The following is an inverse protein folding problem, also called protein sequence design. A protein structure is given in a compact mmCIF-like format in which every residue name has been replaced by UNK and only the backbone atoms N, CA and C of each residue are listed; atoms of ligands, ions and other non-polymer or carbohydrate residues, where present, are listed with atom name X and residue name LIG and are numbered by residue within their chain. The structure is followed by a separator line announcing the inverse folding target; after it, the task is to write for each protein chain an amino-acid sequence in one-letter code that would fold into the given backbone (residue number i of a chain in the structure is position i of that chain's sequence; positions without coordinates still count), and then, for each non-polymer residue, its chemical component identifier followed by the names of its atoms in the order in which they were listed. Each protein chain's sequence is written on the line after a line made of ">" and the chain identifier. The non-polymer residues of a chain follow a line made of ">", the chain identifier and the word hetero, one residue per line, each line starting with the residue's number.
data_IF_963067982347
#
_entry.id   IF_963067982347
#
_cell.length_a   1.000
_cell.length_b   1.000
_cell.length_c   1.000
_cell.angle_alpha   90.00
_cell.angle_beta   90.00
_cell.angle_gamma   90.00
#
_symmetry.space_group_name_H-M   'P 1'
#
loop_
_entity.id
_entity.type
_entity.pdbx_description
1 polymer ?
#
# COMPACT_ATOMS: atom_id res chain seq x y z
N UNK A 1 -0.99 12.20 26.80
CA UNK A 1 0.02 13.13 26.64
C UNK A 1 0.08 14.45 26.18
N UNK A 2 0.07 14.03 24.87
CA UNK A 2 0.02 14.80 23.36
C UNK A 2 -1.29 15.62 23.47
N UNK A 3 -2.77 15.21 23.91
CA UNK A 3 -3.66 16.34 23.72
C UNK A 3 -3.19 17.25 24.69
N UNK A 4 -2.68 16.79 25.76
CA UNK A 4 -2.32 18.17 27.05
C UNK A 4 -1.93 19.28 26.87
N UNK A 5 -0.41 18.76 26.05
CA UNK A 5 0.47 19.69 25.95
C UNK A 5 -0.14 20.46 24.30
N UNK A 6 -1.03 20.06 23.89
CA UNK A 6 -1.97 20.90 22.89
C UNK A 6 -2.98 21.93 23.31
N UNK A 7 -3.45 21.53 24.41
CA UNK A 7 -4.61 22.43 25.00
C UNK A 7 -4.12 23.70 25.42
N UNK A 8 -2.25 23.56 26.01
CA UNK A 8 -1.41 24.47 26.49
C UNK A 8 -0.87 25.25 25.24
N UNK A 9 -0.76 24.82 24.56
CA UNK A 9 -0.48 25.21 23.04
C UNK A 9 -1.19 26.13 22.06
N UNK A 10 -2.70 25.42 22.30
CA UNK A 10 -3.85 26.22 21.56
C UNK A 10 -4.05 27.56 22.58
N UNK A 11 -3.92 27.88 23.82
CA UNK A 11 -4.06 28.87 24.94
C UNK A 11 -3.02 30.07 24.05
N UNK A 12 -1.61 29.68 24.25
CA UNK A 12 -0.39 30.33 23.17
C UNK A 12 -0.85 30.97 22.05
N UNK A 13 -1.28 30.11 21.18
CA UNK A 13 -1.02 30.13 19.57
C UNK A 13 -2.31 29.94 18.91
N UNK A 14 -3.53 30.33 19.56
CA UNK A 14 -5.04 30.21 19.03
C UNK A 14 -5.09 29.30 17.70
N UNK A 15 -4.71 28.23 18.09
CA UNK A 15 -4.22 26.97 17.06
C UNK A 15 -5.54 26.07 17.55
N UNK A 16 -6.90 26.48 17.34
CA UNK A 16 -8.11 25.46 17.68
C UNK A 16 -8.03 24.07 16.83
N UNK A 17 -7.57 22.94 17.60
CA UNK A 17 -7.39 21.60 16.32
C UNK A 17 -9.07 21.31 17.08
N UNK A 18 -9.97 21.16 16.20
CA UNK A 18 -11.41 20.54 16.13
C UNK A 18 -10.95 18.97 16.40
N UNK A 19 -10.47 18.63 15.57
CA UNK A 19 -10.17 16.92 15.79
C UNK A 19 -8.83 16.22 16.04
N UNK A 20 -8.44 15.80 17.13
CA UNK A 20 -7.21 15.13 16.95
C UNK A 20 -7.01 13.81 16.84
N UNK A 21 -7.82 13.03 16.29
CA UNK A 21 -8.26 11.44 15.63
C UNK A 21 -7.11 11.41 14.38
N UNK A 22 -6.38 10.38 14.86
CA UNK A 22 -5.37 9.85 13.68
C UNK A 22 -6.58 9.41 12.48
N UNK A 23 -6.72 9.38 11.48
CA UNK A 23 -7.40 9.05 10.52
C UNK A 23 -6.71 8.77 9.20
N UNK A 24 -6.89 7.59 8.33
CA UNK A 24 -5.97 6.66 6.97
C UNK A 24 -7.50 7.12 6.26
N UNK A 25 -7.00 8.03 5.04
CA UNK A 25 -7.64 7.96 3.66
C UNK A 25 -7.26 6.70 3.08
N UNK A 26 -8.22 6.20 2.22
CA UNK A 26 -7.77 4.58 1.38
C UNK A 26 -8.19 5.75 -0.32
N UNK A 27 -7.52 5.56 -0.85
CA UNK A 27 -8.00 5.71 -2.68
C UNK A 27 -7.13 4.62 -3.45
N UNK A 28 -7.56 4.45 -4.98
CA UNK A 28 -7.03 3.47 -5.40
C UNK A 28 -5.92 4.04 -6.57
N UNK A 29 -4.98 3.67 -6.77
CA UNK A 29 -3.76 3.33 -7.86
C UNK A 29 -3.84 2.47 -8.87
N UNK A 30 -3.21 2.73 -9.94
CA UNK A 30 -3.02 1.65 -11.26
C UNK A 30 -2.59 0.27 -10.88
N UNK A 31 -1.46 0.15 -9.43
CA UNK A 31 -0.66 -0.61 -9.16
C UNK A 31 -1.75 -1.56 -7.76
N UNK A 32 -2.29 -0.40 -7.05
CA UNK A 32 -2.43 -0.88 -5.59
C UNK A 32 -3.67 -0.15 -5.14
N UNK A 33 -3.58 -0.29 -3.68
CA UNK A 33 -4.43 0.52 -2.95
C UNK A 33 -3.38 1.71 -2.31
N UNK A 34 -4.08 3.17 -2.31
CA UNK A 34 -3.10 4.04 -1.44
C UNK A 34 -3.43 4.27 -0.34
N UNK A 35 -2.77 4.50 1.38
CA UNK A 35 -3.43 4.60 2.31
C UNK A 35 -2.26 5.89 2.68
N UNK A 36 -3.62 6.88 3.26
CA UNK A 36 -2.53 8.16 3.36
C UNK A 36 -3.01 8.47 4.75
N UNK A 37 -2.29 8.22 5.96
CA UNK A 37 -2.34 8.26 7.30
C UNK A 37 -1.78 9.76 7.47
N UNK A 38 -3.28 10.62 8.33
CA UNK A 38 -3.44 11.81 8.92
C UNK A 38 -2.64 11.87 10.54
N UNK A 39 -2.21 12.24 10.89
CA UNK A 39 -1.75 12.04 12.76
C UNK A 39 -0.89 13.63 12.78
N UNK A 40 -1.47 13.62 14.10
CA UNK A 40 -0.85 14.92 14.88
C UNK A 40 0.17 14.65 15.87
N UNK A 41 1.53 15.53 15.41
CA UNK A 41 3.01 15.17 16.15
C UNK A 41 3.58 16.70 16.90
N UNK A 42 4.38 16.36 17.96
CA UNK A 42 5.12 17.50 18.31
C UNK A 42 6.13 17.69 17.02
N UNK A 43 5.99 19.27 16.37
CA UNK A 43 6.89 19.39 15.00
C UNK A 43 8.44 19.05 15.53
N UNK A 44 9.24 19.08 16.50
CA UNK A 44 10.45 18.74 16.90
C UNK A 44 10.15 17.07 16.82
N UNK A 45 9.78 16.78 17.05
CA UNK A 45 9.20 15.19 16.69
C UNK A 45 8.96 14.50 15.32
N UNK A 46 8.92 15.05 14.61
CA UNK A 46 7.91 14.81 13.15
C UNK A 46 8.47 13.54 12.46
N UNK A 47 9.79 13.84 12.58
CA UNK A 47 10.60 12.31 11.54
C UNK A 47 10.93 11.59 12.40
N UNK A 48 10.73 11.08 13.94
CA UNK A 48 10.91 10.38 15.04
C UNK A 48 9.77 9.53 14.58
N UNK A 49 8.59 10.51 14.92
CA UNK A 49 7.29 9.78 14.78
C UNK A 49 7.02 9.00 13.58
N UNK A 50 7.16 9.52 12.24
CA UNK A 50 6.90 9.07 11.06
C UNK A 50 7.82 7.97 10.89
N UNK A 51 9.18 7.89 11.34
CA UNK A 51 10.18 6.47 11.50
C UNK A 51 9.13 5.24 11.99
N UNK A 52 8.84 5.56 13.62
CA UNK A 52 8.61 4.84 14.37
C UNK A 52 7.11 4.10 13.55
N UNK A 53 6.33 5.09 13.36
CA UNK A 53 5.23 4.34 12.50
C UNK A 53 5.66 3.60 11.30
N UNK A 54 6.46 4.34 10.67
CA UNK A 54 6.72 3.21 9.34
C UNK A 54 7.28 1.86 9.36
N UNK A 55 8.19 2.06 10.96
CA UNK A 55 8.92 0.48 11.07
C UNK A 55 7.54 -0.32 11.92
N UNK A 56 6.85 -0.09 12.38
CA UNK A 56 5.65 -0.56 13.18
C UNK A 56 5.17 -1.47 12.05
N UNK A 57 4.43 -0.60 10.75
CA UNK A 57 3.49 -1.02 9.92
C UNK A 57 4.31 -1.79 8.89
N UNK A 58 5.89 -1.47 8.79
CA UNK A 58 6.54 -2.86 7.80
C UNK A 58 6.97 -3.88 8.49
N UNK A 59 7.03 -4.15 9.87
CA UNK A 59 7.82 -5.26 10.81
C UNK A 59 5.57 -5.98 10.78
N UNK A 60 4.87 -5.21 10.85
CA UNK A 60 3.48 -5.80 11.09
C UNK A 60 3.01 -6.61 9.58
N UNK A 61 3.10 -5.60 8.13
CA UNK A 61 2.93 -6.42 7.58
C UNK A 61 3.88 -7.53 6.90
N UNK A 62 4.93 -7.91 7.52
CA UNK A 62 6.30 -8.92 7.25
C UNK A 62 5.57 -9.66 7.92
N UNK A 63 4.64 -9.85 9.08
CA UNK A 63 4.05 -10.81 9.75
C UNK A 63 2.70 -11.80 9.08
N UNK A 64 2.59 -11.09 7.58
CA UNK A 64 1.34 -11.73 6.61
C UNK A 64 1.57 -11.74 5.53
N UNK A 65 1.61 -13.64 4.98
CA UNK A 65 2.14 -13.78 3.60
C UNK A 65 1.00 -13.07 2.26
N UNK A 66 -0.39 -12.62 2.74
CA UNK A 66 -1.21 -12.23 1.65
C UNK A 66 -1.00 -10.22 1.68
N UNK A 67 -0.03 -9.88 2.04
CA UNK A 67 0.06 -8.48 2.06
C UNK A 67 1.33 -8.27 1.37
N UNK A 68 0.92 -7.65 -0.13
CA UNK A 68 2.54 -6.78 -0.74
C UNK A 68 2.03 -5.25 -0.81
N UNK A 69 3.48 -5.00 -0.96
CA UNK A 69 3.85 -3.57 -1.44
C UNK A 69 3.64 -3.78 -2.74
N UNK A 70 2.76 -2.46 -3.40
CA UNK A 70 2.36 -2.31 -4.58
C UNK A 70 3.65 -1.60 -5.45
N UNK A 71 4.33 -2.34 -6.47
CA UNK A 71 4.96 -1.82 -7.13
C UNK A 71 4.55 -1.39 -8.42
N UNK A 72 4.92 -0.40 -9.19
CA UNK A 72 4.46 -0.14 -10.81
C UNK A 72 4.38 -1.62 -11.42
N UNK A 73 3.07 -2.34 -11.55
CA UNK A 73 2.94 -3.02 -12.46
C UNK A 73 3.01 -2.92 -14.17
N UNK A 74 3.52 -3.74 -14.83
CA UNK A 74 3.26 -3.75 -15.98
C UNK A 74 3.02 -4.92 -16.96
N UNK A 75 1.72 -5.02 -17.35
CA UNK A 75 1.35 -5.95 -18.31
C UNK A 75 1.71 -5.83 -19.99
N UNK A 76 2.74 -6.74 -19.90
CA UNK A 76 3.16 -7.54 -21.37
C UNK A 76 2.32 -8.32 -22.40
N UNK A 77 1.96 -7.73 -23.20
CA UNK A 77 0.79 -8.36 -24.01
C UNK A 77 2.25 -8.76 -25.18
N UNK A 78 2.36 -10.32 -25.58
CA UNK A 78 2.99 -10.78 -26.49
C UNK A 78 2.27 -12.00 -27.61
N UNK A 79 1.96 -11.56 -28.76
CA UNK A 79 1.43 -12.04 -29.76
C UNK A 79 1.52 -13.46 -30.30
N UNK A 80 3.09 -13.37 -30.30
CA UNK A 80 4.43 -14.26 -30.61
C UNK A 80 4.24 -15.40 -29.27
N UNK A 81 4.27 -15.28 -28.17
CA UNK A 81 4.05 -16.57 -27.52
C UNK A 81 2.62 -17.02 -27.31
N UNK A 82 1.52 -16.37 -27.02
CA UNK A 82 0.38 -16.97 -27.51
C UNK A 82 0.29 -17.90 -28.47
N UNK A 83 0.51 -17.56 -30.12
CA UNK A 83 0.59 -18.41 -31.05
C UNK A 83 1.95 -20.00 -30.98
N UNK A 84 2.61 -19.73 -29.92
CA UNK A 84 3.52 -20.85 -29.77
C UNK A 84 2.38 -21.87 -28.92
N UNK A 85 1.60 -21.57 -27.67
CA UNK A 85 1.17 -21.83 -26.82
C UNK A 85 -0.30 -22.67 -26.94
N UNK A 86 -0.95 -22.35 -29.00
CA UNK A 86 -1.45 -22.56 -29.24
C UNK A 86 -1.52 -23.65 -30.26
N UNK A 87 -0.40 -23.94 -30.75
CA UNK A 87 0.60 -24.66 -31.53
C UNK A 87 0.98 -25.70 -30.85
N UNK A 88 1.52 -25.60 -29.83
CA UNK A 88 1.48 -26.84 -28.49
C UNK A 88 0.64 -27.60 -28.49
N UNK A 89 -0.46 -26.99 -28.00
CA UNK A 89 -1.83 -27.65 -27.90
C UNK A 89 -2.56 -28.01 -28.95
N UNK A 90 -2.26 -27.93 -30.31
CA UNK A 90 -2.86 -28.61 -31.14
C UNK A 90 -1.91 -29.81 -31.47
N UNK A 91 -0.50 -29.97 -31.89
CA UNK A 91 0.52 -31.26 -31.84
C UNK A 91 0.05 -32.71 -31.11
N UNK A 92 -0.66 -32.37 -29.69
CA UNK A 92 -1.06 -33.22 -28.70
C UNK A 92 -2.16 -34.51 -29.45
N UNK A 93 -2.81 -33.65 -29.98
CA UNK A 93 -4.46 -34.29 -30.31
C UNK A 93 -4.59 -34.85 -31.18
N UNK A 94 -3.61 -34.83 -32.90
CA UNK A 94 -3.46 -35.71 -33.46
C UNK A 94 -2.99 -37.24 -33.31
N UNK A 95 -1.96 -37.82 -32.46
CA UNK A 95 -1.88 -38.82 -32.27
C UNK A 95 -2.64 -39.45 -31.43
N UNK A 96 -4.17 -39.86 -31.21
CA UNK A 96 -4.73 -40.32 -30.73
C UNK A 96 -6.29 -40.53 -31.83
N UNK A 97 -6.04 -40.69 -32.69
CA UNK A 97 -7.45 -41.43 -33.81
C UNK A 97 -6.95 -41.92 -34.91
N UNK A 98 -6.07 -43.15 -34.91
CA UNK A 98 -6.24 -44.25 -35.56
C UNK A 98 -6.22 -45.54 -34.96
N UNK A 99 -7.60 -45.82 -34.68
CA UNK A 99 -7.97 -47.38 -34.43
C UNK A 99 -9.32 -47.25 -35.21
#
# INVERSE_FOLDING_TARGET
>A
KAEQKIREASEKFLIYYKKLSPIIYTTTQASGILLTLRYLCPPRERRGSEDAIWREILSRFAEHDDIELAYPTTRIYSRLLEKQQANDTNNGKRGSKEN
#
